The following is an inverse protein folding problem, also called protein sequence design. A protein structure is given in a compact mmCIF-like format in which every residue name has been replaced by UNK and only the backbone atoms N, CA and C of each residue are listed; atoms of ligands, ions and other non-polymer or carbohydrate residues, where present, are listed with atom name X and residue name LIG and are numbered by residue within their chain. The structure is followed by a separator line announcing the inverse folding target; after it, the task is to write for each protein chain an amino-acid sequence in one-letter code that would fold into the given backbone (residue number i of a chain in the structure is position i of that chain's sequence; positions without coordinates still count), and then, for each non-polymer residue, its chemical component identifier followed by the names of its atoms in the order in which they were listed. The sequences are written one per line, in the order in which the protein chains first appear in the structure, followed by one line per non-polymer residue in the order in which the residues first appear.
data_IF_896076023458
#
_entry.id   IF_896076023458
#
_cell.length_a   1.000
_cell.length_b   1.000
_cell.length_c   1.000
_cell.angle_alpha   90.00
_cell.angle_beta   90.00
_cell.angle_gamma   90.00
#
_symmetry.space_group_name_H-M   'P 1'
#
loop_
_entity.id
_entity.type
_entity.pdbx_description
1 polymer ?
#
# COMPACT_ATOMS: atom_id res chain seq x y z
N UNK A 1 -26.02 23.74 7.17
CA UNK A 1 -24.85 22.79 8.10
C UNK A 1 -24.43 22.47 7.93
N UNK A 2 -23.16 22.75 8.31
CA UNK A 2 -21.59 23.11 8.55
C UNK A 2 -21.66 21.46 9.10
N UNK A 3 -21.06 20.32 8.02
CA UNK A 3 -20.81 19.18 8.98
C UNK A 3 -19.68 19.53 10.19
N UNK A 4 -19.84 19.71 10.87
CA UNK A 4 -18.67 19.43 12.16
C UNK A 4 -17.92 17.88 11.99
N UNK A 5 -16.28 18.05 11.11
CA UNK A 5 -15.31 17.57 11.12
C UNK A 5 -14.84 17.08 12.25
N UNK A 6 -14.64 16.03 12.56
CA UNK A 6 -14.31 15.21 13.34
C UNK A 6 -12.40 16.04 13.68
N UNK A 7 -12.36 17.11 14.86
CA UNK A 7 -11.27 17.36 14.55
C UNK A 7 -9.96 16.58 14.82
N UNK A 8 -10.15 15.13 15.14
CA UNK A 8 -8.80 14.22 15.34
C UNK A 8 -8.53 13.73 13.73
N UNK A 9 -9.46 13.96 12.62
CA UNK A 9 -9.14 13.45 11.41
C UNK A 9 -9.19 14.98 10.38
N UNK A 10 -8.01 15.93 11.16
CA UNK A 10 -7.40 16.91 9.87
C UNK A 10 -6.45 16.44 8.78
N UNK A 11 -7.41 15.97 7.42
CA UNK A 11 -6.98 15.59 6.34
C UNK A 11 -6.71 16.92 6.06
N UNK A 12 -5.74 17.24 5.82
CA UNK A 12 -5.30 18.98 5.49
C UNK A 12 -5.36 18.82 4.17
N UNK A 13 -6.84 18.79 3.74
CA UNK A 13 -7.16 19.09 2.18
C UNK A 13 -5.97 19.79 1.15
N UNK A 14 -4.91 20.68 1.97
CA UNK A 14 -4.03 20.80 1.35
C UNK A 14 -3.06 19.80 0.60
N UNK A 15 -2.85 18.82 1.14
CA UNK A 15 -1.92 17.98 1.49
C UNK A 15 -2.27 17.18 0.14
N UNK A 16 -4.01 16.94 -0.22
CA UNK A 16 -4.36 16.26 -1.38
C UNK A 16 -4.11 16.74 -2.76
N UNK A 17 -3.29 15.95 -3.20
CA UNK A 17 -2.84 16.54 -4.76
C UNK A 17 -3.29 15.24 -5.47
N UNK A 18 -4.19 14.52 -5.32
CA UNK A 18 -4.17 13.50 -6.02
C UNK A 18 -4.85 13.79 -7.09
N UNK A 19 -5.88 15.03 -7.68
CA UNK A 19 -6.05 15.61 -8.61
C UNK A 19 -4.78 16.42 -9.53
N UNK A 20 -4.46 15.73 -9.96
CA UNK A 20 -3.10 16.79 -10.64
C UNK A 20 -1.78 16.32 -10.66
N UNK A 21 -1.45 15.04 -9.42
CA UNK A 21 -0.50 14.96 -8.78
C UNK A 21 0.76 14.14 -10.52
N UNK A 22 1.52 14.85 -10.44
CA UNK A 22 2.61 14.78 -11.89
C UNK A 22 4.21 14.33 -10.98
N UNK A 23 4.21 13.39 -11.25
CA UNK A 23 6.03 12.62 -10.92
C UNK A 23 6.66 13.43 -11.28
N UNK A 24 8.12 14.49 -10.70
CA UNK A 24 8.68 15.55 -11.41
C UNK A 24 10.01 14.90 -12.21
N UNK A 25 10.86 13.42 -11.78
CA UNK A 25 11.23 12.43 -12.33
C UNK A 25 10.28 11.56 -13.20
N UNK A 26 10.88 11.66 -14.30
CA UNK A 26 9.86 10.97 -15.46
C UNK A 26 10.23 9.93 -15.46
N UNK A 27 11.71 9.16 -15.25
CA UNK A 27 12.79 8.06 -14.94
C UNK A 27 11.69 7.23 -13.74
N UNK A 28 11.85 7.94 -12.84
CA UNK A 28 10.64 7.74 -11.46
C UNK A 28 9.61 7.08 -11.83
N UNK A 29 8.71 8.09 -12.72
CA UNK A 29 7.51 7.65 -12.91
C UNK A 29 7.36 6.65 -13.66
N UNK A 30 8.18 6.12 -14.70
CA UNK A 30 7.87 4.91 -15.23
C UNK A 30 8.09 3.50 -14.35
N UNK A 31 8.98 3.85 -13.44
CA UNK A 31 9.35 2.82 -12.68
C UNK A 31 8.25 2.62 -11.14
N UNK A 32 7.83 3.45 -10.79
CA UNK A 32 6.76 3.83 -10.23
C UNK A 32 5.34 3.38 -10.53
N UNK A 33 4.90 3.60 -11.77
CA UNK A 33 4.13 2.78 -12.70
C UNK A 33 4.27 1.28 -12.42
N UNK A 34 4.92 0.87 -13.04
CA UNK A 34 5.56 -0.29 -12.87
C UNK A 34 4.96 -1.51 -11.69
N UNK A 35 6.06 -0.42 -11.08
CA UNK A 35 6.10 -0.74 -9.47
C UNK A 35 3.87 -0.66 -8.89
N UNK A 36 3.46 0.09 -8.89
CA UNK A 36 2.01 0.14 -8.33
C UNK A 36 1.42 -0.78 -9.53
N UNK A 37 1.78 -1.28 -10.95
CA UNK A 37 0.93 -2.25 -11.70
C UNK A 37 1.36 -3.52 -10.70
N UNK A 38 2.34 -3.61 -10.54
CA UNK A 38 3.07 -5.17 -9.49
C UNK A 38 2.36 -4.98 -8.31
N UNK A 39 1.73 -4.13 -7.33
CA UNK A 39 1.50 -4.45 -5.87
C UNK A 39 -0.35 -4.15 -6.52
N UNK A 40 -0.72 -3.42 -6.86
CA UNK A 40 -2.45 -2.75 -7.04
C UNK A 40 -3.32 -4.22 -7.49
N UNK A 41 -4.44 -4.15 -6.49
CA UNK A 41 -5.11 -4.95 -6.71
C UNK A 41 -6.72 -4.73 -7.29
N UNK A 42 -6.41 -3.17 -7.92
CA UNK A 42 -7.41 -2.86 -8.93
C UNK A 42 -7.39 -3.26 -9.95
N UNK A 43 -8.25 -4.39 -10.53
CA UNK A 43 -8.21 -4.61 -11.81
C UNK A 43 -8.45 -3.97 -12.77
N UNK A 44 -8.86 -2.67 -13.24
CA UNK A 44 -9.01 -1.77 -14.00
C UNK A 44 -7.60 -0.54 -14.17
N UNK A 45 -6.67 -0.68 -13.46
CA UNK A 45 -5.33 0.14 -13.30
C UNK A 45 -4.35 -0.82 -14.11
N UNK A 46 -4.85 -1.85 -14.16
CA UNK A 46 -3.87 -3.04 -14.80
C UNK A 46 -4.39 -3.53 -16.42
N UNK A 47 -5.07 -2.74 -16.84
CA UNK A 47 -5.66 -2.53 -18.17
C UNK A 47 -4.74 -1.52 -18.89
N UNK A 48 -4.20 -1.48 -20.38
CA UNK A 48 -3.31 -1.05 -21.16
C UNK A 48 -3.90 0.67 -20.99
N UNK A 49 -2.85 1.66 -20.41
CA UNK A 49 -3.47 3.01 -20.26
C UNK A 49 -4.65 3.58 -18.37
N UNK A 50 -4.41 2.58 -17.93
CA UNK A 50 -5.42 2.15 -16.87
C UNK A 50 -4.70 2.91 -15.70
N UNK A 51 -3.33 3.01 -15.47
CA UNK A 51 -2.61 3.22 -14.48
C UNK A 51 -2.58 5.14 -14.51
N UNK A 52 -2.41 5.76 -13.81
CA UNK A 52 -2.52 7.18 -13.67
C UNK A 52 -1.27 7.49 -12.36
N UNK A 53 -1.10 8.65 -12.98
CA UNK A 53 0.02 9.02 -11.69
C UNK A 53 -1.09 9.94 -10.89
N UNK A 54 -1.87 10.17 -10.49
CA UNK A 54 -2.98 10.53 -9.49
C UNK A 54 -3.63 9.59 -9.35
N UNK A 55 -3.73 8.32 -9.63
CA UNK A 55 -3.83 7.05 -8.78
C UNK A 55 -2.95 7.16 -7.54
N UNK A 56 -4.30 6.64 -6.30
CA UNK A 56 -3.82 6.62 -5.29
C UNK A 56 -2.52 5.20 -4.79
N UNK A 57 -2.12 4.32 -6.02
CA UNK A 57 -1.39 2.99 -5.65
C UNK A 57 -0.34 4.26 -6.58
N UNK A 58 -0.34 4.71 -7.59
CA UNK A 58 0.89 5.80 -7.79
C UNK A 58 1.56 6.61 -6.84
N UNK A 59 0.61 7.27 -6.41
CA UNK A 59 0.64 8.59 -5.63
C UNK A 59 1.62 8.48 -4.27
N UNK A 60 1.05 7.14 -3.61
CA UNK A 60 1.81 6.95 -2.84
C UNK A 60 2.96 6.54 -2.48
N UNK A 61 3.45 5.52 -3.32
CA UNK A 61 4.61 5.27 -3.46
C UNK A 61 5.41 5.93 -4.15
N UNK A 62 5.13 6.91 -5.07
CA UNK A 62 6.02 8.01 -5.59
C UNK A 62 6.15 8.96 -4.32
N UNK A 63 5.61 8.62 -3.73
CA UNK A 63 5.70 9.83 -1.74
C UNK A 63 6.44 8.96 -1.11
N UNK A 64 6.23 7.87 -1.06
CA UNK A 64 7.19 7.35 0.10
C UNK A 64 8.49 6.77 -0.28
N UNK A 65 8.84 6.58 -1.60
CA UNK A 65 9.96 5.73 -2.04
C UNK A 65 11.10 6.54 -2.68
N UNK A 66 12.08 6.62 -2.83
CA UNK A 66 12.88 6.99 -2.96
C UNK A 66 13.26 5.85 -5.06
N UNK A 67 13.59 6.74 -6.13
CA UNK A 67 14.02 6.25 -7.57
C UNK A 67 14.68 4.50 -7.23
N UNK A 68 15.56 4.56 -6.27
CA UNK A 68 16.55 3.64 -6.21
C UNK A 68 15.59 2.74 -5.15
N UNK A 69 15.08 2.59 -4.30
CA UNK A 69 14.27 1.39 -3.65
C UNK A 69 12.91 1.21 -4.73
N UNK A 70 12.46 2.11 -5.39
CA UNK A 70 11.39 1.30 -6.38
C UNK A 70 12.14 0.56 -7.05
N UNK A 71 13.23 0.63 -8.10
CA UNK A 71 14.16 0.09 -8.61
C UNK A 71 14.76 -1.22 -7.87
N UNK A 72 14.69 -1.43 -6.38
CA UNK A 72 14.67 -2.35 -5.64
C UNK A 72 14.05 -3.51 -5.53
N UNK A 73 12.32 -3.00 -5.51
CA UNK A 73 11.22 -3.08 -5.40
C UNK A 73 10.50 -4.13 -6.81
N UNK A 74 11.35 -3.60 -7.86
CA UNK A 74 10.99 -4.11 -9.01
C UNK A 74 11.77 -5.73 -9.30
N UNK A 75 12.63 -5.44 -8.41
CA UNK A 75 13.61 -6.80 -8.43
C UNK A 75 13.09 -8.33 -8.19
N UNK A 76 11.89 -7.73 -7.49
CA UNK A 76 11.17 -8.85 -6.92
C UNK A 76 10.03 -9.52 -8.17
N UNK A 77 10.08 -9.12 -8.88
CA UNK A 77 9.17 -9.55 -10.32
C UNK A 77 7.80 -9.78 -10.15
N UNK A 78 7.53 -10.08 -9.11
CA UNK A 78 5.84 -10.71 -8.58
C UNK A 78 6.03 -10.44 -7.08
N UNK A 79 4.34 -10.22 -6.29
CA UNK A 79 4.40 -10.61 -5.40
C UNK A 79 4.31 -11.75 -4.77
N UNK A 80 4.86 -11.92 -3.07
CA UNK A 80 5.07 -13.23 -2.52
C UNK A 80 5.77 -13.94 -3.58
N UNK A 81 6.76 -14.01 -3.80
CA UNK A 81 7.80 -14.34 -4.10
C UNK A 81 9.09 -14.33 -3.17
N UNK A 82 9.27 -15.22 -2.52
CA UNK A 82 10.37 -14.75 -1.38
C UNK A 82 11.85 -14.86 -2.08
N UNK A 83 12.52 -13.64 -1.49
CA UNK A 83 13.91 -13.71 -1.77
C UNK A 83 14.83 -12.98 -0.60
N UNK A 84 16.17 -13.61 -0.50
CA UNK A 84 17.03 -13.16 -0.01
C UNK A 84 17.48 -12.15 0.07
N UNK A 85 18.06 -11.43 1.54
CA UNK A 85 19.18 -10.61 0.52
C UNK A 85 20.41 -10.84 0.23
N UNK A 86 20.93 -11.71 0.21
CA UNK A 86 22.11 -12.08 -1.30
C UNK A 86 21.51 -12.16 -2.51
N UNK A 87 20.87 -12.77 -2.81
CA UNK A 87 19.96 -12.39 -4.44
C UNK A 87 19.78 -11.27 -4.41
N UNK A 88 19.06 -10.56 -3.49
CA UNK A 88 18.81 -9.34 -3.81
C UNK A 88 19.91 -7.85 -4.24
N UNK A 89 20.67 -8.46 -3.21
CA UNK A 89 22.25 -7.52 -3.68
C UNK A 89 22.62 -8.30 -4.94
N UNK A 90 22.64 -9.13 -5.29
CA UNK A 90 23.40 -9.68 -6.78
C UNK A 90 22.48 -8.96 -7.72
N UNK A 91 21.31 -9.38 -7.56
CA UNK A 91 20.32 -8.78 -8.75
C UNK A 91 20.21 -7.17 -8.82
N UNK A 92 20.18 -6.24 -7.86
CA UNK A 92 20.81 -5.31 -8.00
C UNK A 92 22.30 -4.52 -8.21
N UNK A 93 23.03 -5.30 -8.39
CA UNK A 93 24.94 -5.21 -8.12
C UNK A 93 24.69 -4.16 -7.52
N UNK A 94 24.56 -4.55 -6.02
CA UNK A 94 25.07 -4.29 -4.76
C UNK A 94 25.65 -5.08 -3.72
N UNK A 95 26.36 -3.95 -2.72
CA UNK A 95 26.68 -5.16 -1.56
C UNK A 95 25.40 -5.63 -0.81
N UNK A 96 25.72 -6.91 -0.12
CA UNK A 96 24.44 -6.88 0.84
C UNK A 96 24.24 -6.23 2.18
N UNK A 97 25.51 -5.62 2.32
CA UNK A 97 25.26 -4.40 3.78
C UNK A 97 24.50 -3.32 3.02
N UNK A 98 24.47 -2.69 1.81
CA UNK A 98 23.72 -1.78 0.89
C UNK A 98 22.03 -2.02 0.71
N UNK A 99 21.85 -3.49 0.36
CA UNK A 99 20.51 -4.47 0.02
C UNK A 99 20.11 -4.70 1.46
N UNK A 100 20.84 -4.62 2.39
CA UNK A 100 19.64 -4.68 3.74
C UNK A 100 19.21 -3.27 4.19
N UNK A 101 19.94 -2.18 4.05
CA UNK A 101 19.47 -0.83 4.37
C UNK A 101 18.48 -0.25 3.45
N UNK A 102 18.34 -0.93 2.44
CA UNK A 102 17.03 -0.45 1.76
C UNK A 102 15.98 -1.84 2.27
N UNK A 103 16.10 -2.64 2.51
CA UNK A 103 15.14 -3.25 3.02
C UNK A 103 14.76 -3.43 3.97
N UNK A 104 15.47 -3.02 5.31
CA UNK A 104 15.41 -2.53 6.71
C UNK A 104 14.37 -1.51 6.52
N UNK A 105 14.36 -0.32 6.15
CA UNK A 105 13.43 0.72 5.38
C UNK A 105 12.17 0.57 4.60
N UNK A 106 12.42 -0.43 4.12
CA UNK A 106 10.89 -1.20 3.50
C UNK A 106 10.19 -1.69 4.28
N UNK A 107 10.70 -2.57 5.17
CA UNK A 107 10.34 -3.30 6.02
C UNK A 107 9.28 -2.44 6.94
N UNK A 108 10.35 -1.23 7.48
CA UNK A 108 9.93 -0.23 8.50
C UNK A 108 8.54 0.35 7.85
N UNK A 109 8.42 0.76 6.63
CA UNK A 109 7.58 1.27 6.09
C UNK A 109 6.47 0.64 5.83
N UNK A 110 6.55 -1.10 5.65
CA UNK A 110 5.32 -2.21 5.77
C UNK A 110 5.21 -2.11 4.04
N UNK A 111 5.98 -1.93 3.14
CA UNK A 111 5.71 -2.46 2.10
C UNK A 111 7.00 -3.98 1.43
N UNK A 112 7.13 -4.23 2.41
CA UNK A 112 7.85 -5.48 2.48
C UNK A 112 7.54 -6.37 3.76
N UNK A 113 7.12 -7.65 3.49
CA UNK A 113 7.26 -8.53 4.75
C UNK A 113 8.48 -9.63 4.47
N UNK A 114 8.46 -10.29 6.37
CA UNK A 114 9.98 -10.82 6.03
C UNK A 114 9.49 -12.35 6.89
N UNK A 115 9.71 -13.51 6.10
CA UNK A 115 9.24 -14.65 6.53
C UNK A 115 10.03 -16.03 6.69
N UNK A 116 10.23 -17.19 7.17
CA UNK A 116 11.13 -18.39 6.97
C UNK A 116 10.40 -19.31 6.27
N UNK A 117 9.22 -19.08 5.65
CA UNK A 117 8.69 -20.45 4.75
C UNK A 117 9.58 -21.00 3.91
N UNK A 118 10.67 -21.47 3.57
CA UNK A 118 11.28 -21.95 3.21
C UNK A 118 11.95 -23.59 3.89
N UNK A 119 12.00 -24.31 2.93
CA UNK A 119 13.01 -25.86 3.56
C UNK A 119 13.94 -25.69 4.69
N UNK A 120 14.96 -24.34 4.12
CA UNK A 120 16.02 -24.34 4.60
C UNK A 120 16.03 -23.38 5.70
N UNK A 121 14.77 -22.89 5.97
CA UNK A 121 14.48 -21.68 7.43
C UNK A 121 15.21 -20.24 7.30
N UNK A 122 15.79 -19.91 6.31
CA UNK A 122 16.41 -18.81 5.77
C UNK A 122 15.48 -17.66 5.95
N UNK A 123 15.96 -16.45 6.19
CA UNK A 123 15.15 -15.47 6.14
C UNK A 123 15.04 -15.00 4.97
N UNK A 124 13.84 -15.09 3.72
CA UNK A 124 13.21 -14.15 2.64
C UNK A 124 12.34 -12.97 3.05
N UNK A 125 12.53 -12.09 2.34
CA UNK A 125 11.27 -11.33 2.08
C UNK A 125 10.64 -11.05 0.49
N UNK A 126 9.35 -10.57 0.66
CA UNK A 126 8.58 -10.94 -0.48
C UNK A 126 8.04 -9.09 -0.41
N UNK A 127 6.91 -9.06 -0.92
CA UNK A 127 5.72 -8.09 -1.73
C UNK A 127 4.81 -8.59 -1.10
N UNK A 128 4.01 -7.75 0.04
CA UNK A 128 2.94 -8.63 0.80
C UNK A 128 1.68 -8.18 -0.37
N UNK A 129 0.36 -8.35 0.11
CA UNK A 129 -0.72 -7.56 -0.73
C UNK A 129 -1.08 -5.55 -0.20
N UNK A 130 -1.54 -5.01 -1.12
CA UNK A 130 -1.44 -3.60 -0.99
C UNK A 130 -2.91 -3.57 0.30
N UNK A 131 -3.66 -4.23 -0.35
CA UNK A 131 -4.74 -4.49 0.97
C UNK A 131 -5.44 -5.89 0.72
N UNK A 132 -5.60 -6.74 2.20
CA UNK A 132 -5.22 -6.19 3.46
C UNK A 132 -3.82 -6.67 3.80
N UNK A 133 -2.98 -5.40 4.25
CA UNK A 133 -1.27 -6.02 3.94
C UNK A 133 -1.07 -4.77 3.98
N UNK A 134 -0.26 -4.16 3.48
CA UNK A 134 0.79 -2.85 3.56
C UNK A 134 0.26 -1.78 3.67
N UNK A 135 -1.03 -1.63 3.18
CA UNK A 135 -2.45 -0.30 3.52
C UNK A 135 -2.66 -0.13 5.49
N UNK A 136 -3.00 -1.29 5.71
CA UNK A 136 -3.29 -1.47 7.55
C UNK A 136 -1.47 -1.34 7.86
N UNK A 137 -0.98 -1.82 7.70
CA UNK A 137 0.46 -1.69 8.28
C UNK A 137 1.25 -0.70 8.67
N UNK A 138 0.75 0.58 7.45
CA UNK A 138 1.42 1.32 7.00
C UNK A 138 0.21 2.80 7.84
N UNK A 139 -1.08 2.65 7.98
CA UNK A 139 -1.73 3.55 9.04
C UNK A 139 -1.57 2.96 10.54
N UNK A 140 -1.31 1.60 10.88
CA UNK A 140 -1.16 1.43 12.08
C UNK A 140 0.29 1.61 12.89
N UNK A 141 0.80 1.83 12.25
CA UNK A 141 2.59 2.03 12.19
C UNK A 141 2.84 3.54 13.43
N UNK A 142 3.35 3.43 14.44
CA UNK A 142 3.51 4.12 15.59
C UNK A 142 3.83 5.57 14.96
N UNK A 143 4.79 5.78 14.63
CA UNK A 143 5.53 6.73 13.49
C UNK A 143 5.13 7.08 12.77
N UNK A 144 5.05 6.40 11.38
CA UNK A 144 4.59 6.28 9.73
C UNK A 144 4.01 7.30 9.50
N UNK A 145 2.70 7.38 10.05
CA UNK A 145 1.57 8.82 9.63
C UNK A 145 2.27 10.23 9.85
N UNK A 146 2.89 10.05 11.64
CA UNK A 146 3.62 11.48 11.74
C UNK A 146 4.51 11.89 10.78
N UNK A 147 5.45 11.12 10.61
CA UNK A 147 6.27 11.41 9.47
C UNK A 147 5.99 11.90 8.04
N UNK A 148 4.59 11.00 7.41
CA UNK A 148 4.29 10.80 6.23
C UNK A 148 2.89 10.63 6.30
N UNK A 149 2.48 12.12 6.58
CA UNK A 149 1.00 11.84 6.26
C UNK A 149 -0.25 11.53 5.21
N UNK A 150 0.76 11.05 4.05
CA UNK A 150 0.49 10.99 2.83
C UNK A 150 -0.20 9.02 3.57
N UNK A 151 0.40 8.39 4.18
CA UNK A 151 -0.27 7.32 4.76
C UNK A 151 -1.57 7.56 4.88
N UNK A 152 -2.11 8.57 6.02
CA UNK A 152 -3.55 9.01 6.47
C UNK A 152 -4.27 8.95 5.38
N UNK A 153 -3.80 9.70 4.73
CA UNK A 153 -4.82 9.98 3.22
C UNK A 153 -4.74 8.84 2.31
N UNK A 154 -4.03 8.50 2.39
CA UNK A 154 -3.98 7.20 1.11
C UNK A 154 -5.41 6.34 2.08
N UNK A 155 -4.79 5.31 3.26
CA UNK A 155 -6.02 4.94 3.52
C UNK A 155 -6.97 5.15 3.38
N UNK A 156 -7.51 6.73 4.38
CA UNK A 156 -8.86 7.39 3.87
C UNK A 156 -9.61 7.21 2.29
N UNK A 157 -8.73 7.39 1.53
CA UNK A 157 -9.24 7.32 -0.06
C UNK A 157 -9.01 6.04 -1.09
N UNK A 158 -8.19 4.73 -0.75
CA UNK A 158 -7.62 3.61 -1.11
C UNK A 158 -9.24 3.16 -1.69
N UNK A 159 -10.35 2.87 -0.54
CA UNK A 159 -11.48 1.96 -0.23
C UNK A 159 -12.27 3.01 -1.26
N UNK A 160 -12.38 4.47 -1.20
CA UNK A 160 -13.69 5.00 -1.91
C UNK A 160 -13.84 4.67 -3.23
N UNK A 161 -13.00 4.09 -4.28
CA UNK A 161 -13.25 4.13 -5.50
C UNK A 161 -13.60 2.63 -5.54
N UNK A 162 -13.41 1.59 -4.92
CA UNK A 162 -14.29 -0.25 -4.97
C UNK A 162 -15.24 0.57 -4.01
N UNK A 163 -15.66 1.06 -3.11
CA UNK A 163 -16.76 1.17 -2.56
C UNK A 163 -18.22 1.58 -3.31
N UNK A 164 -17.40 2.77 -4.33
CA UNK A 164 -18.28 3.76 -5.18
C UNK A 164 -18.66 2.59 -6.35
N UNK A 165 -17.63 1.94 -6.84
CA UNK A 165 -18.16 1.06 -7.68
C UNK A 165 -19.54 -0.06 -6.98
N UNK A 166 -18.49 -1.08 -6.26
CA UNK A 166 -19.34 -1.18 -5.34
C UNK A 166 -21.16 -1.14 -5.16
N UNK A 167 -21.16 -0.23 -4.89
CA UNK A 167 -22.66 0.40 -4.44
C UNK A 167 -23.33 0.85 -5.63
N UNK A 168 -22.46 1.16 -6.95
CA UNK A 168 -23.46 0.87 -8.06
C UNK A 168 -23.92 -0.21 -8.15
N UNK A 169 -23.18 -1.51 -8.24
CA UNK A 169 -23.38 -2.61 -8.08
C UNK A 169 -24.53 -3.59 -7.39
N UNK A 170 -25.12 -2.58 -6.16
CA UNK A 170 -25.60 -3.35 -5.20
C UNK A 170 -26.74 -2.77 -5.20
N UNK A 171 -27.82 -4.20 -4.99
CA UNK A 171 -29.19 -3.39 -5.71
C UNK A 171 -29.70 -2.53 -4.45
N UNK A 172 -30.79 -1.76 -4.38
CA UNK A 172 -31.47 -1.21 -3.56
C UNK A 172 -31.88 -2.22 -2.41
N UNK A 173 -31.45 -1.77 -1.26
CA UNK A 173 -31.77 -2.48 0.07
C UNK A 173 -30.87 -3.82 0.99
N UNK A 174 -29.94 -4.05 -0.68
CA UNK A 174 -28.48 -4.41 -0.24
C UNK A 174 -28.18 -5.78 0.61
N UNK A 175 -29.30 -6.73 0.66
CA UNK A 175 -28.72 -7.42 1.63
C UNK A 175 -27.96 -8.56 1.27
N UNK A 176 -26.89 -8.76 1.87
CA UNK A 176 -26.29 -9.86 1.67
C UNK A 176 -24.78 -9.74 1.08
N UNK A 177 -24.57 -8.44 0.37
CA UNK A 177 -23.33 -8.08 0.01
C UNK A 177 -22.57 -7.21 0.76
N UNK A 178 -21.40 -7.52 1.73
CA UNK A 178 -20.54 -7.32 2.20
C UNK A 178 -20.00 -7.68 3.72
N UNK A 179 -18.77 -6.81 4.04
CA UNK A 179 -18.50 -7.23 4.85
C UNK A 179 -19.64 -7.02 6.06
N UNK A 180 -20.04 -8.03 7.17
CA UNK A 180 -20.59 -8.02 8.09
C UNK A 180 -20.10 -7.50 9.55
N UNK A 181 -20.16 -6.76 10.02
CA UNK A 181 -19.50 -6.14 11.22
C UNK A 181 -20.28 -7.18 12.46
N UNK A 182 -19.38 -7.61 12.51
CA UNK A 182 -20.51 -8.45 13.89
C UNK A 182 -20.25 -7.56 15.04
N UNK A 183 -20.93 -7.20 15.61
CA UNK A 183 -20.91 -6.38 16.81
C UNK A 183 -20.32 -7.38 18.17
N UNK A 184 -19.04 -6.83 18.51
CA UNK A 184 -18.03 -8.17 19.16
C UNK A 184 -18.56 -7.44 20.79
N UNK A 185 -19.10 -6.11 21.12
CA UNK A 185 -19.87 -5.49 22.20
C UNK A 185 -20.66 -6.94 22.35
N UNK A 186 -21.66 -7.34 21.57
CA UNK A 186 -23.26 -8.11 22.10
C UNK A 186 -22.24 -9.25 22.32
N UNK A 187 -21.29 -9.86 21.79
CA UNK A 187 -21.05 -11.55 22.60
C UNK A 187 -20.52 -11.45 23.88
N UNK A 188 -19.88 -10.35 24.57
CA UNK A 188 -18.82 -10.42 25.80
C UNK A 188 -20.19 -10.29 26.97
N UNK A 189 -21.29 -10.07 26.40
CA UNK A 189 -22.06 -9.60 27.20
C UNK A 189 -23.18 -11.14 27.91
N UNK A 190 -22.68 -12.62 26.86
CA UNK A 190 -23.78 -13.44 27.08
C UNK A 190 -23.32 -14.88 28.31
N UNK A 191 -21.86 -14.04 28.36
CA UNK A 191 -21.15 -14.86 29.31
C UNK A 191 -20.74 -14.91 30.61
N UNK A 192 -22.18 -14.16 31.26
CA UNK A 192 -22.73 -14.02 32.82
C UNK A 192 -23.20 -14.50 33.59
#
# INVERSE_FOLDING_TARGET
MVKEVNPRIHVNERDYPVDGHVCEDPEKAKLVEKLALMITDNIPRKLPGGMKQNHMDFWILDRLLTKEEVKFMLSFEKRRVGKTTPELAQKNGMTEEEAQKIIDHLLWIGILEQNRDNADQHIQYWVPKWVVGSGEYMVEHPTLPDEHPEVATMFNLAPQEPLEMAAKLIPPGGAGIGMHVIPVEKSMYISM
#
